data_IF_317764195732
#
_entry.id   IF_317764195732
#
_cell.length_a   1.000
_cell.length_b   1.000
_cell.length_c   1.000
_cell.angle_alpha   90.00
_cell.angle_beta   90.00
_cell.angle_gamma   90.00
#
_symmetry.space_group_name_H-M   'P 1'
#
loop_
_entity.id
_entity.type
_entity.pdbx_description
1 polymer ?
#
# COMPACT_ATOMS: atom_id res chain seq x y z
N UNK A 1 -11.56 4.12 -34.43
CA UNK A 1 -11.43 5.07 -33.24
C UNK A 1 -10.17 4.48 -32.77
N UNK A 2 -9.03 3.82 -33.42
CA UNK A 2 -7.94 3.76 -32.79
C UNK A 2 -7.21 4.79 -33.31
N UNK A 3 -7.11 5.48 -33.94
CA UNK A 3 -5.94 6.89 -34.61
C UNK A 3 -6.06 7.94 -33.89
N UNK A 4 -6.95 8.76 -32.55
CA UNK A 4 -6.43 9.31 -32.12
C UNK A 4 -5.82 9.53 -30.77
N UNK A 5 -5.62 8.50 -30.15
CA UNK A 5 -4.59 8.41 -28.84
C UNK A 5 -3.66 7.69 -29.31
N UNK A 6 -3.24 7.09 -30.29
CA UNK A 6 -2.11 6.14 -30.74
C UNK A 6 -0.79 7.26 -32.10
N UNK A 7 -1.40 8.34 -32.04
CA UNK A 7 -0.65 9.59 -32.39
C UNK A 7 -0.23 10.76 -31.06
N UNK A 8 -0.70 10.75 -30.20
CA UNK A 8 -0.10 11.72 -29.02
C UNK A 8 0.82 10.96 -27.60
N UNK A 9 0.43 9.44 -27.96
CA UNK A 9 1.22 8.39 -26.84
C UNK A 9 2.26 7.19 -27.82
N UNK A 10 3.25 7.06 -27.19
CA UNK A 10 3.99 6.14 -27.99
C UNK A 10 3.62 4.56 -27.50
N UNK A 11 3.70 3.49 -28.17
CA UNK A 11 3.26 1.93 -27.86
C UNK A 11 4.14 2.09 -26.46
N UNK A 12 5.56 2.18 -26.05
CA UNK A 12 6.73 2.52 -25.21
C UNK A 12 6.15 2.99 -23.92
N UNK A 13 5.56 4.40 -24.23
CA UNK A 13 5.38 4.97 -23.07
C UNK A 13 3.60 4.04 -21.98
N UNK A 14 2.32 3.78 -23.08
CA UNK A 14 1.66 3.24 -22.87
C UNK A 14 1.90 1.92 -22.11
N UNK A 15 2.99 1.04 -22.73
CA UNK A 15 3.01 -0.27 -21.92
C UNK A 15 3.52 0.04 -20.54
N UNK A 16 4.29 1.42 -19.89
CA UNK A 16 5.07 1.71 -19.14
C UNK A 16 3.66 2.39 -17.91
N UNK A 17 3.05 2.83 -18.39
CA UNK A 17 1.65 3.12 -17.42
C UNK A 17 0.94 2.08 -17.11
N UNK A 18 0.66 1.18 -18.16
CA UNK A 18 0.10 -0.21 -17.50
C UNK A 18 1.05 -0.76 -16.66
N UNK A 19 2.43 -0.61 -17.04
CA UNK A 19 3.22 -1.16 -15.77
C UNK A 19 2.54 -1.41 -14.35
N UNK A 20 2.62 0.05 -14.11
CA UNK A 20 2.57 0.36 -12.89
C UNK A 20 1.26 0.25 -12.56
N UNK A 21 -0.05 0.91 -13.64
CA UNK A 21 -0.85 0.87 -13.06
C UNK A 21 -1.01 -0.87 -11.90
N UNK A 22 -0.52 -2.01 -12.94
CA UNK A 22 -0.86 -3.12 -12.77
C UNK A 22 0.31 -3.40 -11.18
N UNK A 23 1.41 -2.90 -10.99
CA UNK A 23 1.89 -3.06 -9.78
C UNK A 23 1.12 -2.33 -8.85
N UNK A 24 0.49 -1.30 -8.66
CA UNK A 24 -0.55 -0.51 -7.84
C UNK A 24 -1.23 -1.15 -7.11
N UNK A 25 -2.03 -1.91 -8.52
CA UNK A 25 -3.56 -2.79 -8.40
C UNK A 25 -2.85 -3.84 -7.12
N UNK A 26 -1.76 -4.53 -7.62
CA UNK A 26 -1.84 -5.75 -6.90
C UNK A 26 -1.12 -5.50 -5.62
N UNK A 27 -0.58 -4.33 -5.49
CA UNK A 27 -0.32 -3.68 -4.07
C UNK A 27 -1.23 -3.27 -3.55
N UNK A 28 -2.27 -2.85 -3.82
CA UNK A 28 -3.60 -2.35 -2.82
C UNK A 28 -4.20 -3.98 -2.89
N UNK A 29 -4.22 -4.51 -4.18
CA UNK A 29 -4.76 -5.81 -3.47
C UNK A 29 -4.19 -6.76 -2.81
N UNK A 30 -2.95 -6.85 -2.92
CA UNK A 30 -2.58 -7.76 -1.45
C UNK A 30 -2.73 -7.06 -0.10
N UNK A 31 -2.74 -5.62 -0.25
CA UNK A 31 -2.92 -4.84 0.89
C UNK A 31 -4.37 -5.41 1.58
N UNK A 32 -5.72 -5.31 0.86
CA UNK A 32 -7.30 -5.85 0.94
C UNK A 32 -6.98 -6.92 1.48
N UNK A 33 -5.97 -8.71 0.62
CA UNK A 33 -6.53 -9.57 1.24
C UNK A 33 -5.68 -10.01 2.30
N UNK A 34 -4.87 -9.16 2.85
CA UNK A 34 -4.38 -8.99 4.34
C UNK A 34 -5.64 -8.59 5.17
N UNK A 35 -5.56 -7.22 4.81
CA UNK A 35 -7.16 -7.09 5.64
C UNK A 35 -8.04 -7.50 5.88
N UNK A 36 -8.58 -8.34 4.54
CA UNK A 36 -9.68 -9.30 5.06
C UNK A 36 -9.52 -10.54 5.79
N UNK A 37 -8.04 -10.88 5.35
CA UNK A 37 -7.70 -12.42 6.35
C UNK A 37 -7.33 -11.71 7.56
N UNK A 38 -7.08 -10.42 8.36
CA UNK A 38 -7.35 -9.85 9.41
C UNK A 38 -8.45 -10.21 10.03
N UNK A 39 -9.56 -9.48 9.23
CA UNK A 39 -10.83 -9.23 9.57
C UNK A 39 -11.30 -10.81 10.15
N UNK A 40 -11.23 -11.41 8.90
CA UNK A 40 -11.78 -13.36 9.23
C UNK A 40 -11.13 -13.77 10.25
N UNK A 41 -10.38 -13.27 10.88
CA UNK A 41 -9.51 -14.19 11.80
C UNK A 41 -9.91 -13.80 13.09
N UNK A 42 -10.33 -11.98 12.98
CA UNK A 42 -10.77 -11.64 14.95
C UNK A 42 -12.53 -11.83 14.72
N UNK A 43 -13.55 -12.00 13.32
CA UNK A 43 -14.60 -12.50 13.14
C UNK A 43 -14.68 -13.81 13.65
N UNK A 44 -13.89 -14.31 13.78
CA UNK A 44 -13.79 -16.18 14.58
C UNK A 44 -13.13 -15.89 16.04
N UNK A 45 -12.99 -14.93 16.48
CA UNK A 45 -12.32 -14.44 17.77
C UNK A 45 -13.10 -13.78 18.46
N UNK A 46 -14.27 -13.13 18.02
CA UNK A 46 -15.14 -12.12 19.05
C UNK A 46 -16.70 -12.40 19.25
N UNK A 47 -16.48 -13.25 20.34
CA UNK A 47 -16.99 -12.96 21.70
C UNK A 47 -16.54 -11.59 22.37
N UNK A 48 -17.22 -10.72 22.41
CA UNK A 48 -16.66 -9.41 23.02
C UNK A 48 -14.76 -9.04 22.70
N UNK A 49 -14.75 -7.90 22.81
CA UNK A 49 -14.16 -7.07 23.12
C UNK A 49 -13.70 -5.50 22.08
N UNK A 50 -13.89 -4.33 22.84
CA UNK A 50 -13.63 -3.04 22.81
C UNK A 50 -12.64 -2.41 22.30
N UNK A 51 -11.60 -3.65 21.60
CA UNK A 51 -10.29 -3.74 20.94
C UNK A 51 -10.57 -3.67 19.58
N UNK A 52 -11.59 -3.17 18.64
CA UNK A 52 -11.89 -2.74 17.14
C UNK A 52 -11.50 -2.15 16.70
N UNK A 53 -11.26 -0.75 18.00
CA UNK A 53 -11.31 0.81 17.91
C UNK A 53 -9.56 1.36 17.34
N UNK A 54 -8.74 0.31 17.86
CA UNK A 54 -7.20 0.39 17.74
C UNK A 54 -7.22 -0.16 16.55
N UNK A 55 -7.42 -1.91 16.02
CA UNK A 55 -7.20 -1.93 14.51
C UNK A 55 -7.82 -1.18 13.42
N UNK A 56 -8.72 -0.21 13.80
CA UNK A 56 -9.37 0.60 12.93
C UNK A 56 -8.17 1.90 12.80
N UNK A 57 -7.98 2.50 13.37
CA UNK A 57 -7.22 3.40 13.63
C UNK A 57 -5.46 2.98 13.16
N UNK A 58 -5.23 2.25 13.10
CA UNK A 58 -3.69 1.77 12.37
C UNK A 58 -3.97 1.38 11.10
N UNK A 59 -5.34 0.91 10.73
CA UNK A 59 -5.58 0.35 9.32
C UNK A 59 -5.73 1.78 8.58
N UNK A 60 -5.84 3.01 9.13
CA UNK A 60 -6.16 4.40 8.24
C UNK A 60 -4.74 4.70 7.94
N UNK A 61 -3.83 4.37 9.18
CA UNK A 61 -2.66 4.84 8.72
C UNK A 61 -1.51 4.29 7.61
N UNK A 62 -2.03 2.87 8.08
CA UNK A 62 -1.75 2.08 6.58
C UNK A 62 -2.12 2.29 5.59
N UNK A 63 -3.20 2.89 5.27
CA UNK A 63 -3.73 2.77 4.03
C UNK A 63 -3.49 4.14 3.54
N UNK A 64 -3.23 5.29 3.81
CA UNK A 64 -2.66 6.62 3.61
C UNK A 64 -1.32 6.02 3.29
N UNK A 65 -0.65 5.19 3.59
CA UNK A 65 1.03 5.31 3.54
C UNK A 65 0.78 4.33 2.09
N UNK A 66 0.04 3.41 2.12
CA UNK A 66 0.24 2.78 0.68
C UNK A 66 -0.63 3.57 -0.22
N UNK A 67 -1.37 4.31 -0.26
CA UNK A 67 -1.98 5.28 -1.12
C UNK A 67 -0.89 6.40 -1.87
N UNK A 68 -0.25 6.69 -0.95
CA UNK A 68 0.91 7.55 -0.96
C UNK A 68 1.75 7.33 -2.06
N UNK A 69 2.07 6.02 -1.44
CA UNK A 69 3.34 4.85 -2.22
C UNK A 69 2.79 4.71 -3.63
N UNK A 70 1.38 4.16 -3.59
CA UNK A 70 1.14 3.94 -4.93
C UNK A 70 0.93 5.05 -6.33
N UNK A 71 0.22 6.08 -4.96
CA UNK A 71 0.15 7.48 -6.07
C UNK A 71 1.47 8.57 -6.86
N UNK A 72 2.53 8.51 -5.92
CA UNK A 72 3.53 8.65 -6.52
C UNK A 72 4.80 7.84 -7.11
N UNK A 73 4.36 6.58 -7.20
CA UNK A 73 4.82 5.70 -8.38
C UNK A 73 3.99 6.17 -9.45
N UNK A 74 2.89 6.20 -9.63
CA UNK A 74 2.11 6.25 -10.93
C UNK A 74 2.28 7.47 -11.46
N UNK A 75 2.10 8.70 -10.67
CA UNK A 75 2.95 10.00 -11.32
C UNK A 75 4.40 10.24 -11.75
N UNK A 76 5.27 9.24 -11.20
CA UNK A 76 6.52 8.54 -11.25
C UNK A 76 6.59 8.18 -12.95
N UNK A 77 5.63 6.88 -12.91
CA UNK A 77 6.06 6.62 -14.12
C UNK A 77 5.16 7.16 -15.94
N UNK A 78 3.68 7.97 -15.24
CA UNK A 78 3.35 8.70 -16.19
C UNK A 78 4.20 10.32 -16.55
N UNK A 79 4.71 10.93 -15.81
CA UNK A 79 5.76 11.47 -16.34
C UNK A 79 7.36 11.46 -16.73
N UNK A 80 7.63 10.22 -16.57
CA UNK A 80 8.79 9.84 -16.86
C UNK A 80 8.62 9.29 -18.46
N UNK A 81 6.87 8.49 -18.65
CA UNK A 81 6.68 8.34 -20.15
C UNK A 81 6.61 9.55 -20.91
N UNK A 82 5.76 10.66 -20.26
CA UNK A 82 5.96 11.98 -21.43
C UNK A 82 6.87 12.34 -21.78
N UNK A 83 7.69 12.68 -20.71
CA UNK A 83 9.02 13.34 -21.30
C UNK A 83 10.43 12.28 -21.83
N UNK A 84 9.86 12.08 -23.38
CA UNK A 84 11.56 11.44 -23.61
C UNK A 84 12.16 11.72 -24.05
N UNK A 85 12.59 13.39 -24.22
CA UNK A 85 13.62 14.27 -24.26
C UNK A 85 13.63 15.48 -23.03
N UNK A 86 13.54 15.62 -21.97
CA UNK A 86 13.57 16.39 -21.08
C UNK A 86 13.79 15.78 -19.60
N UNK A 87 14.91 15.74 -18.94
CA UNK A 87 15.12 14.92 -17.98
C UNK A 87 15.21 15.39 -16.48
N UNK A 88 13.99 15.79 -16.16
CA UNK A 88 13.94 16.13 -14.75
C UNK A 88 13.93 14.91 -13.96
N UNK A 89 15.38 14.71 -14.09
CA UNK A 89 15.91 13.38 -13.17
C UNK A 89 15.37 13.73 -11.76
N UNK A 90 16.06 14.75 -11.05
CA UNK A 90 15.61 15.33 -9.86
C UNK A 90 14.32 14.97 -9.19
N UNK A 91 13.32 15.21 -10.41
CA UNK A 91 11.76 15.22 -10.06
C UNK A 91 11.22 13.57 -9.69
N UNK A 92 12.16 13.05 -10.91
CA UNK A 92 11.63 11.37 -10.61
C UNK A 92 12.39 11.04 -9.58
N UNK A 93 13.45 11.18 -9.33
CA UNK A 93 14.41 10.50 -7.86
C UNK A 93 13.46 11.13 -6.92
N UNK A 94 12.93 12.45 -6.80
CA UNK A 94 12.21 12.33 -5.73
C UNK A 94 11.06 11.82 -5.55
N UNK A 95 10.14 11.42 -6.55
CA UNK A 95 8.86 11.18 -6.71
C UNK A 95 9.24 9.49 -6.49
N UNK A 96 10.12 8.67 -6.61
CA UNK A 96 10.22 7.16 -6.27
C UNK A 96 10.99 7.45 -4.66
N UNK A 97 11.67 8.23 -4.57
CA UNK A 97 11.59 8.27 -2.87
C UNK A 97 10.59 8.80 -1.46
N UNK A 98 9.62 9.16 -2.51
CA UNK A 98 8.35 9.30 -1.86
C UNK A 98 7.57 8.27 -1.92
N UNK A 99 7.95 7.54 -2.93
CA UNK A 99 7.22 5.94 -2.79
C UNK A 99 7.31 4.83 -2.01
N UNK A 100 8.65 4.70 -2.15
CA UNK A 100 9.70 4.06 -1.26
C UNK A 100 9.30 4.35 0.33
N UNK A 101 9.55 5.30 0.78
CA UNK A 101 9.06 5.84 2.09
C UNK A 101 7.49 6.03 1.96
N UNK A 102 6.55 5.81 1.81
CA UNK A 102 5.20 5.60 1.64
C UNK A 102 5.27 3.83 2.11
N UNK A 103 6.13 3.35 1.64
CA UNK A 103 6.15 1.62 1.25
C UNK A 103 7.00 1.27 2.84
N UNK A 104 7.85 2.35 3.31
CA UNK A 104 8.33 1.77 4.26
C UNK A 104 7.71 2.01 5.55
N UNK A 105 6.94 3.15 5.54
CA UNK A 105 6.15 3.72 6.85
C UNK A 105 5.50 2.65 6.80
N UNK A 106 4.15 2.41 5.97
CA UNK A 106 3.31 0.89 5.73
C UNK A 106 3.67 -0.14 6.25
N UNK A 107 5.22 -0.67 5.80
CA UNK A 107 5.75 -1.73 6.54
C UNK A 107 5.43 -1.69 7.99
N UNK A 108 6.38 -0.36 8.29
CA UNK A 108 6.67 -0.23 9.46
C UNK A 108 5.51 -0.10 10.73
N UNK A 109 4.29 0.41 10.17
CA UNK A 109 3.05 0.62 10.87
C UNK A 109 2.38 -1.13 11.07
N UNK A 110 2.57 -1.82 9.80
CA UNK A 110 1.93 -2.69 9.46
C UNK A 110 2.59 -4.26 10.59
N UNK A 111 3.91 -3.81 10.77
CA UNK A 111 4.91 -4.73 11.89
C UNK A 111 4.56 -4.58 12.98
N UNK A 112 4.12 -3.07 13.19
CA UNK A 112 3.83 -2.71 14.52
C UNK A 112 2.28 -3.25 14.94
N UNK A 113 1.44 -3.45 13.99
CA UNK A 113 0.00 -4.37 14.10
C UNK A 113 0.41 -5.88 14.16
N UNK A 114 0.85 -6.40 13.36
CA UNK A 114 1.33 -7.57 13.82
C UNK A 114 1.81 -8.03 15.17
N UNK A 115 3.10 -7.31 15.92
CA UNK A 115 3.47 -7.71 16.84
C UNK A 115 2.91 -7.31 18.05
N UNK A 116 1.52 -5.79 17.91
CA UNK A 116 0.65 -6.02 18.56
C UNK A 116 -0.20 -7.36 18.55
N UNK A 117 -0.56 -7.74 18.02
CA UNK A 117 -1.10 -9.02 17.71
C UNK A 117 -0.90 -9.72 18.36
N UNK A 118 0.03 -10.51 17.78
CA UNK A 118 1.54 -10.87 18.76
C UNK A 118 1.39 -11.39 20.06
N UNK A 119 1.63 -10.17 21.00
CA UNK A 119 1.82 -10.14 22.39
C UNK A 119 0.11 -10.33 22.96
N UNK A 120 -0.92 -9.61 22.41
CA UNK A 120 -2.49 -10.07 22.76
C UNK A 120 -2.67 -11.37 22.95
N UNK A 121 -2.07 -12.51 21.74
CA UNK A 121 -2.19 -13.93 21.99
C UNK A 121 -1.80 -14.57 23.04
N UNK A 122 -0.89 -13.94 24.14
CA UNK A 122 0.34 -14.41 24.97
C UNK A 122 -0.34 -14.39 26.37
N UNK A 123 -1.00 -13.32 26.54
CA UNK A 123 -1.74 -12.82 27.61
C UNK A 123 -2.78 -13.30 28.66
N UNK A 124 -4.09 -14.33 28.06
CA UNK A 124 -4.68 -15.23 29.02
C UNK A 124 -4.27 -15.98 29.46
N UNK A 125 -3.04 -16.85 29.59
CA UNK A 125 -2.10 -17.71 29.95
C UNK A 125 -1.21 -17.64 31.49
N UNK A 126 -0.54 -16.33 31.44
CA UNK A 126 0.36 -16.03 32.67
C UNK A 126 -0.36 -15.00 33.71
N UNK A 127 -1.63 -15.13 33.80
CA UNK A 127 -2.23 -13.94 34.57
C UNK A 127 -3.18 -14.94 35.74
N UNK A 128 -3.55 -16.32 35.43
CA UNK A 128 -3.94 -17.01 36.57
C UNK A 128 -2.86 -17.44 37.81
N UNK A 129 -3.30 -16.64 38.51
CA UNK A 129 -1.91 -17.48 39.53
C UNK A 129 -2.63 -18.61 39.89
N UNK A 130 -1.67 -19.76 40.53
CA UNK A 130 -2.26 -21.17 40.67
C UNK A 130 -3.76 -21.31 41.81
#
# INVERSE_FOLDING_TARGET
MDRLLGSIIDDETLYRIIEAIIAIVIMVASYFGIQIALALKFVKKEGKNKNELIAQASSYRSTIFILIGGISMLVHEFLEGLEKDAADFTTYEMLELIALLGLVLFLYEWHKTLKKMKNKNIDPFLSRPP
#
